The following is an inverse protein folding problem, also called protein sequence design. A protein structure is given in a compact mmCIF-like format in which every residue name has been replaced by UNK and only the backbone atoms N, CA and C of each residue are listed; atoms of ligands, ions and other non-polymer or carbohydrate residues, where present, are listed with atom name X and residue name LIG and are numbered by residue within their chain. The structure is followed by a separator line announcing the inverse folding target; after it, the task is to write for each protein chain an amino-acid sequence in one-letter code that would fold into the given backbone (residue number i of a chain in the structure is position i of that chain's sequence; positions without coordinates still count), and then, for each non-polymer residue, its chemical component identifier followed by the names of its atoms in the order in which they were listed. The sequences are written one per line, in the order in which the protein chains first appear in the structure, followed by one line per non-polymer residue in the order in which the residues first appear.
data_IF_653718998356
#
_entry.id   IF_653718998356
#
_cell.length_a   1.000
_cell.length_b   1.000
_cell.length_c   1.000
_cell.angle_alpha   90.00
_cell.angle_beta   90.00
_cell.angle_gamma   90.00
#
_symmetry.space_group_name_H-M   'P 1'
#
loop_
_entity.id
_entity.type
_entity.pdbx_description
1 polymer ?
#
# COMPACT_ATOMS: atom_id res chain seq x y z
N UNK A 1 16.11 12.89 -5.59
CA UNK A 1 15.04 11.59 -5.68
C UNK A 1 14.54 12.66 -4.30
N UNK A 2 13.39 12.57 -4.17
CA UNK A 2 12.78 13.23 -2.12
C UNK A 2 12.23 12.07 -1.64
N UNK A 3 12.47 11.92 -0.65
CA UNK A 3 11.79 11.42 0.34
C UNK A 3 10.86 11.92 1.26
N UNK A 4 9.91 10.72 1.48
CA UNK A 4 8.23 11.33 1.81
C UNK A 4 8.27 10.43 3.15
N UNK A 5 7.45 11.23 3.98
CA UNK A 5 7.20 9.88 5.22
C UNK A 5 5.87 10.76 5.61
N UNK A 6 4.81 9.50 6.36
CA UNK A 6 3.40 9.96 6.45
C UNK A 6 3.16 8.57 7.27
N UNK A 7 1.67 8.81 7.11
CA UNK A 7 1.03 7.06 7.58
C UNK A 7 -0.11 7.53 6.59
N UNK A 8 -1.01 6.60 6.93
CA UNK A 8 -2.58 6.73 6.38
C UNK A 8 -3.50 5.43 7.70
N UNK A 9 -4.53 5.91 7.53
CA UNK A 9 -5.23 5.26 8.44
C UNK A 9 -6.04 4.10 7.71
N UNK A 10 -6.40 2.96 7.90
CA UNK A 10 -7.26 2.13 7.40
C UNK A 10 -8.87 2.38 7.74
N UNK A 11 -9.67 2.80 6.82
CA UNK A 11 -11.07 3.74 6.39
C UNK A 11 -11.93 2.00 6.36
N UNK A 12 -11.71 1.25 5.58
CA UNK A 12 -12.31 -0.05 5.66
C UNK A 12 -11.54 -1.25 5.22
N UNK A 13 -12.26 -3.01 5.45
CA UNK A 13 -11.48 -3.90 5.36
C UNK A 13 -12.59 -4.54 4.95
N UNK A 14 -12.50 -5.64 3.54
CA UNK A 14 -13.29 -6.24 3.53
C UNK A 14 -12.27 -7.67 2.57
N UNK A 15 -12.70 -8.84 3.22
CA UNK A 15 -11.30 -10.25 3.17
C UNK A 15 -11.97 -11.35 3.15
N UNK A 16 -12.25 -11.43 1.61
CA UNK A 16 -12.65 -12.97 1.44
C UNK A 16 -12.31 -14.58 0.86
N UNK A 17 -12.08 -15.35 1.57
CA UNK A 17 -11.33 -16.44 1.19
C UNK A 17 -11.29 -17.07 0.28
N UNK A 18 -10.97 -17.43 -0.51
CA UNK A 18 -10.90 -18.02 -2.20
C UNK A 18 -10.54 -19.61 -2.42
N UNK A 19 -9.46 -19.99 -1.24
CA UNK A 19 -8.63 -21.27 -1.53
C UNK A 19 -8.77 -21.62 0.20
N UNK A 20 -9.22 -22.39 0.58
CA UNK A 20 -8.94 -23.06 2.01
C UNK A 20 -8.28 -25.00 1.63
N UNK A 21 -7.33 -25.30 2.46
CA UNK A 21 -6.36 -26.31 2.46
C UNK A 21 -5.94 -26.49 3.67
N UNK A 22 -6.15 -27.81 4.56
CA UNK A 22 -5.46 -27.85 5.81
C UNK A 22 -5.18 -26.92 6.88
N UNK A 23 -5.93 -25.97 7.11
CA UNK A 23 -6.21 -24.46 7.68
C UNK A 23 -5.47 -24.00 7.18
N UNK A 24 -4.62 -23.85 5.85
CA UNK A 24 -4.18 -22.32 5.38
C UNK A 24 -5.29 -22.15 4.14
N UNK A 25 -5.00 -20.74 4.31
CA UNK A 25 -6.16 -19.61 3.91
C UNK A 25 -5.40 -18.96 2.59
N UNK A 26 -6.14 -19.40 1.36
CA UNK A 26 -5.76 -18.05 0.75
C UNK A 26 -7.20 -16.83 0.41
N UNK A 27 -6.88 -15.64 0.50
CA UNK A 27 -8.04 -14.39 0.51
C UNK A 27 -7.93 -13.17 -0.24
N UNK A 28 -8.62 -12.40 -0.79
CA UNK A 28 -8.88 -12.02 -1.19
C UNK A 28 -9.15 -10.22 -0.44
N UNK A 29 -8.49 -9.21 -0.17
CA UNK A 29 -9.02 -8.32 0.76
C UNK A 29 -8.91 -7.07 -0.18
N UNK A 30 -10.27 -6.31 0.19
CA UNK A 30 -10.01 -4.95 -0.63
C UNK A 30 -10.30 -3.89 0.68
N UNK A 31 -9.33 -2.67 0.54
CA UNK A 31 -9.15 -2.30 1.55
C UNK A 31 -9.08 -0.80 1.21
N UNK A 32 -9.73 0.27 1.61
CA UNK A 32 -9.44 1.68 1.80
C UNK A 32 -9.05 2.48 2.78
N UNK A 33 -7.89 3.46 2.03
CA UNK A 33 -7.14 3.78 3.53
C UNK A 33 -7.26 5.46 3.09
N UNK A 34 -7.16 6.39 4.36
CA UNK A 34 -6.54 8.07 4.34
C UNK A 34 -5.44 8.05 4.24
N UNK A 35 -4.74 8.97 3.38
CA UNK A 35 -3.07 8.94 3.89
C UNK A 35 -2.67 10.85 4.26
N UNK A 36 -2.28 10.53 5.01
CA UNK A 36 -1.80 11.66 5.92
C UNK A 36 -0.32 12.09 5.78
N UNK A 37 0.28 13.36 5.99
CA UNK A 37 1.48 13.82 5.78
C UNK A 37 2.29 14.11 4.45
N UNK A 38 3.02 13.53 4.37
CA UNK A 38 3.50 14.60 2.92
C UNK A 38 2.68 13.79 1.63
N UNK A 39 2.03 12.55 1.63
CA UNK A 39 0.93 12.20 0.80
C UNK A 39 -0.45 12.44 1.41
N UNK A 40 -1.20 13.55 0.96
CA UNK A 40 -2.48 13.65 1.82
C UNK A 40 -3.52 13.29 0.35
N UNK A 41 -4.48 12.10 0.30
CA UNK A 41 -5.48 11.57 -0.18
C UNK A 41 -6.02 10.53 0.46
N UNK A 42 -6.73 9.92 -0.84
CA UNK A 42 -7.40 8.45 -0.52
C UNK A 42 -6.45 7.39 -1.00
N UNK A 43 -6.71 5.88 -0.48
CA UNK A 43 -6.16 4.70 -1.36
C UNK A 43 -6.82 3.84 -0.80
N UNK A 44 -6.91 2.96 -2.56
CA UNK A 44 -7.73 1.94 -2.17
C UNK A 44 -6.20 0.62 -2.91
N UNK A 45 -6.66 -0.61 -1.91
CA UNK A 45 -5.27 -1.73 -2.19
C UNK A 45 -6.37 -2.80 -2.47
N UNK A 46 -5.84 -3.61 -3.56
CA UNK A 46 -6.32 -5.08 -4.03
C UNK A 46 -5.31 -6.23 -3.49
N UNK A 47 -5.53 -6.67 -2.02
CA UNK A 47 -4.19 -7.63 -1.88
C UNK A 47 -4.93 -8.97 -2.21
N UNK A 48 -3.57 -9.92 -2.47
CA UNK A 48 -3.70 -11.36 -2.32
C UNK A 48 -3.20 -11.98 -1.20
N UNK A 49 -3.72 -12.63 -0.56
CA UNK A 49 -3.34 -13.13 0.99
C UNK A 49 -2.84 -14.55 1.39
N UNK A 50 -1.92 -15.30 1.37
CA UNK A 50 -1.46 -16.57 1.99
C UNK A 50 -1.27 -16.56 3.29
N UNK A 51 -2.45 -16.96 4.30
CA UNK A 51 -2.41 -17.47 5.71
C UNK A 51 -1.64 -18.46 5.57
N UNK A 52 -0.57 -18.78 6.67
CA UNK A 52 0.13 -20.26 7.47
C UNK A 52 -0.83 -20.37 8.18
N UNK A 53 -0.11 -21.67 9.30
CA UNK A 53 -0.87 -22.40 10.20
C UNK A 53 -0.66 -21.53 11.74
N UNK A 54 0.43 -20.71 11.68
CA UNK A 54 0.67 -19.55 12.89
C UNK A 54 0.30 -18.62 12.86
N UNK A 55 -0.57 -18.33 11.62
CA UNK A 55 -1.17 -17.15 11.67
C UNK A 55 -0.43 -16.19 11.21
N UNK A 56 0.54 -16.66 10.38
CA UNK A 56 1.63 -15.61 9.50
C UNK A 56 0.79 -15.44 8.41
N UNK A 57 1.16 -14.06 7.68
CA UNK A 57 0.58 -14.21 5.92
C UNK A 57 1.56 -13.66 5.19
N UNK A 58 1.94 -14.09 3.51
CA UNK A 58 2.59 -13.33 2.47
C UNK A 58 1.36 -12.56 2.21
N UNK A 59 1.68 -11.17 1.63
CA UNK A 59 0.66 -10.85 1.03
C UNK A 59 0.95 -9.69 0.00
N UNK A 60 0.57 -9.99 -1.44
CA UNK A 60 1.22 -9.36 -2.78
C UNK A 60 -0.10 -8.55 -3.30
N UNK A 61 0.15 -7.26 -3.58
CA UNK A 61 -1.19 -6.96 -4.29
C UNK A 61 -0.99 -5.04 -5.23
N UNK A 62 -1.88 -4.70 -5.79
CA UNK A 62 -1.58 -2.85 -6.15
C UNK A 62 -2.58 -2.26 -5.40
N UNK A 63 -1.79 -0.97 -5.02
CA UNK A 63 -2.55 -0.17 -4.23
C UNK A 63 -2.96 1.30 -4.97
N UNK A 64 -3.78 1.60 -5.56
CA UNK A 64 -4.42 2.76 -5.87
C UNK A 64 -4.10 4.27 -4.84
N UNK A 65 -3.22 5.30 -5.74
CA UNK A 65 -3.50 6.42 -4.28
C UNK A 65 -4.10 7.71 -5.42
N UNK A 66 -4.54 8.31 -4.67
CA UNK A 66 -5.90 9.62 -5.18
C UNK A 66 -5.11 10.65 -4.26
N UNK A 67 -4.32 11.44 -4.61
CA UNK A 67 -3.52 12.96 -3.62
C UNK A 67 -2.84 13.57 -4.01
N UNK A 68 -2.55 14.38 -3.01
CA UNK A 68 -0.80 15.23 -3.17
C UNK A 68 -0.12 14.90 -3.00
N UNK A 69 0.87 14.77 -3.46
CA UNK A 69 2.49 14.62 -3.08
C UNK A 69 3.49 16.42 -3.76
N UNK A 70 3.79 16.60 -2.33
CA UNK A 70 4.49 17.77 -2.26
C UNK A 70 4.33 19.04 -3.52
N UNK A 71 2.81 19.56 -2.94
CA UNK A 71 1.58 20.84 -3.95
C UNK A 71 1.20 19.92 -5.42
N UNK A 72 1.58 18.51 -5.90
CA UNK A 72 1.06 18.10 -6.82
C UNK A 72 -0.15 17.32 -6.86
N UNK A 73 -1.33 17.65 -7.68
CA UNK A 73 -2.34 16.45 -7.73
C UNK A 73 -2.25 15.49 -9.33
N UNK A 74 -2.55 14.46 -8.11
CA UNK A 74 -2.53 13.22 -9.33
C UNK A 74 -2.91 11.72 -8.83
N UNK A 75 -2.88 10.91 -9.43
CA UNK A 75 -2.88 9.72 -9.28
C UNK A 75 -2.01 8.56 -9.43
N UNK A 76 -1.16 7.69 -8.47
CA UNK A 76 -0.71 6.63 -8.92
C UNK A 76 -0.76 5.16 -8.21
N UNK A 77 -0.01 4.20 -8.82
CA UNK A 77 -0.59 2.97 -8.48
C UNK A 77 1.04 2.05 -8.02
N UNK A 78 0.86 1.37 -6.48
CA UNK A 78 1.84 1.08 -5.92
C UNK A 78 1.98 -0.57 -5.76
N UNK A 79 2.61 -1.46 -7.30
CA UNK A 79 2.91 -2.41 -6.54
C UNK A 79 3.18 -2.41 -5.19
N UNK A 80 2.85 -3.68 -4.50
CA UNK A 80 3.27 -4.09 -2.77
C UNK A 80 3.36 -5.41 -2.81
N UNK A 81 4.13 -5.90 -2.00
CA UNK A 81 4.53 -7.12 -1.59
C UNK A 81 5.34 -7.23 -0.18
N UNK A 82 4.53 -7.84 0.83
CA UNK A 82 4.96 -8.24 2.14
C UNK A 82 4.43 -9.19 2.88
N UNK A 83 4.88 -9.12 4.20
CA UNK A 83 4.30 -9.99 5.59
C UNK A 83 3.60 -9.69 6.57
N UNK A 84 2.98 -10.26 7.33
CA UNK A 84 2.25 -10.05 8.39
C UNK A 84 3.05 -10.86 9.14
N UNK A 85 3.78 -11.26 10.52
CA UNK A 85 4.41 -11.58 11.28
C UNK A 85 4.00 -12.32 12.60
N UNK A 86 2.49 -11.63 12.64
CA UNK A 86 1.58 -12.01 13.73
C UNK A 86 2.07 -10.62 14.76
N UNK A 87 2.17 -10.08 14.37
CA UNK A 87 2.48 -8.31 15.48
C UNK A 87 2.34 -7.19 14.32
N UNK A 88 2.63 -7.08 13.11
CA UNK A 88 2.76 -5.91 12.52
C UNK A 88 2.88 -6.52 11.01
N UNK A 89 2.23 -5.78 10.05
CA UNK A 89 2.60 -6.36 8.61
C UNK A 89 3.64 -4.90 8.15
N UNK A 90 4.45 -5.62 7.34
CA UNK A 90 5.37 -5.11 6.63
C UNK A 90 5.52 -5.27 5.62
N UNK A 91 5.78 -4.18 4.55
CA UNK A 91 5.79 -4.53 2.87
C UNK A 91 6.26 -3.24 2.06
N UNK A 92 7.10 -3.97 1.21
CA UNK A 92 7.70 -2.91 0.10
C UNK A 92 6.58 -2.79 -1.19
N UNK A 93 6.86 -1.24 -1.61
CA UNK A 93 5.96 -0.90 -2.19
C UNK A 93 7.10 -0.25 -3.51
N UNK A 94 6.55 -0.18 -4.60
CA UNK A 94 7.41 0.39 -5.97
C UNK A 94 6.13 1.29 -6.92
N UNK A 95 6.24 2.67 -7.16
CA UNK A 95 5.53 2.73 -8.35
C UNK A 95 5.30 2.04 -9.36
N UNK A 96 4.22 1.81 -10.05
CA UNK A 96 4.12 1.24 -11.21
C UNK A 96 3.62 2.23 -12.35
N UNK A 97 5.64 1.44 -13.06
CA UNK A 97 5.84 2.72 -14.38
C UNK A 97 4.50 2.85 -15.56
N UNK A 98 4.28 3.94 -15.69
CA UNK A 98 3.01 4.60 -16.42
C UNK A 98 1.72 4.54 -16.04
N UNK A 99 1.73 4.31 -14.59
CA UNK A 99 0.14 4.43 -13.58
C UNK A 99 -0.39 5.93 -13.35
N UNK A 100 0.99 6.97 -13.33
CA UNK A 100 0.50 8.57 -12.54
C UNK A 100 0.03 8.84 -13.36
N UNK A 101 -0.82 9.60 -13.13
CA UNK A 101 -1.95 10.82 -13.88
C UNK A 101 -1.60 11.64 -13.01
N UNK A 102 -1.95 13.12 -14.01
CA UNK A 102 -2.09 14.50 -13.47
C UNK A 102 -1.16 15.25 -13.46
N UNK A 103 -0.31 16.00 -12.07
CA UNK A 103 0.96 16.42 -12.26
C UNK A 103 1.55 15.83 -11.71
N UNK A 104 1.46 14.43 -11.37
CA UNK A 104 2.62 13.32 -10.69
C UNK A 104 2.60 11.94 -12.36
N UNK A 105 2.29 12.51 -13.40
CA UNK A 105 2.58 11.91 -14.69
C UNK A 105 4.27 11.94 -14.88
N UNK A 106 4.56 10.53 -15.01
CA UNK A 106 5.82 10.01 -14.98
C UNK A 106 6.44 10.19 -13.39
N UNK A 107 5.77 10.29 -12.41
CA UNK A 107 6.04 9.83 -11.39
C UNK A 107 6.99 8.37 -10.85
N UNK A 108 8.16 8.12 -10.49
CA UNK A 108 8.80 6.83 -10.08
C UNK A 108 9.05 6.95 -8.53
N UNK A 109 9.11 5.81 -8.63
CA UNK A 109 9.80 5.78 -6.89
C UNK A 109 9.21 4.36 -5.99
N UNK A 110 10.25 4.56 -5.23
CA UNK A 110 9.79 2.95 -4.16
C UNK A 110 9.99 2.99 -2.73
N UNK A 111 9.29 2.39 -1.36
CA UNK A 111 9.19 2.75 -0.47
C UNK A 111 9.01 1.42 -0.04
N UNK A 112 8.82 1.82 1.93
CA UNK A 112 8.48 0.85 2.87
C UNK A 112 7.57 1.44 3.86
N UNK A 113 6.80 0.14 3.92
CA UNK A 113 5.22 0.39 5.08
C UNK A 113 5.44 -0.15 6.19
N UNK A 114 4.90 0.07 7.42
CA UNK A 114 4.44 -0.76 8.56
C UNK A 114 3.20 -0.56 8.75
N UNK A 115 3.10 -1.33 9.19
CA UNK A 115 1.28 -1.36 9.61
C UNK A 115 1.55 -1.81 11.43
N UNK A 116 1.36 -1.91 12.79
CA UNK A 116 1.18 -2.74 13.89
C UNK A 116 -0.21 -2.87 13.78
N UNK A 117 -0.42 -3.81 14.82
CA UNK A 117 -2.02 -4.22 15.02
C UNK A 117 -3.06 -2.85 15.26
N UNK A 118 -3.80 -2.57 14.53
CA UNK A 118 -5.10 -1.82 14.70
C UNK A 118 -5.08 -1.11 13.25
N UNK A 119 -5.54 0.14 12.96
CA UNK A 119 -6.01 0.76 11.85
C UNK A 119 -5.23 1.89 11.29
N UNK A 120 -3.92 1.97 11.70
CA UNK A 120 -2.59 2.87 11.52
C UNK A 120 -1.70 2.23 10.81
N UNK A 121 -1.06 2.66 9.98
CA UNK A 121 0.17 2.75 9.17
C UNK A 121 1.37 3.90 8.98
N UNK A 122 2.76 3.46 9.02
CA UNK A 122 3.71 4.57 8.38
C UNK A 122 4.59 3.86 7.03
N UNK A 123 4.79 5.12 6.48
CA UNK A 123 5.22 4.73 5.04
C UNK A 123 7.01 5.29 5.47
N UNK A 124 7.57 5.19 4.05
CA UNK A 124 8.97 5.88 3.49
C UNK A 124 9.07 5.97 2.33
N UNK A 125 8.84 6.65 1.41
CA UNK A 125 8.98 6.57 0.25
C UNK A 125 9.85 7.45 -0.71
N UNK A 126 11.07 6.69 -1.19
CA UNK A 126 11.59 7.85 -2.05
C UNK A 126 11.34 7.85 -3.54
N UNK A 127 10.86 9.21 -4.07
CA UNK A 127 10.48 9.45 -5.30
C UNK A 127 11.14 9.88 -5.89
N UNK A 128 10.81 10.15 -7.51
CA UNK A 128 11.52 11.23 -8.13
C UNK A 128 10.48 11.61 -9.03
N UNK A 129 9.95 13.12 -8.72
CA UNK A 129 9.18 13.56 -9.21
C UNK A 129 9.27 13.99 -10.88
N UNK A 130 8.00 14.35 -11.55
CA UNK A 130 7.93 14.74 -13.22
C UNK A 130 8.87 16.15 -13.31
N UNK A 131 9.57 15.69 -14.20
CA UNK A 131 9.90 17.43 -14.61
C UNK A 131 9.14 18.29 -15.39
N UNK A 132 9.39 19.55 -14.25
CA UNK A 132 7.88 20.45 -15.37
C UNK A 132 8.35 21.15 -16.05
#
# INVERSE_FOLDING_TARGET
MTTLNGGFQVASWSEDPYDERDGRRLTRASVTQRFEGDVAGDGAAQWLMAYQLDGTARFVGLQLVDGVLAGRRGTFVLETAGQFDGQAARWEATVVPGSSTGELADLTGAGRFEAPHGSKASYELQVELPEG
#
